data_IF_565262181078
#
_entry.id   IF_565262181078
#
_cell.length_a   1.000
_cell.length_b   1.000
_cell.length_c   1.000
_cell.angle_alpha   90.00
_cell.angle_beta   90.00
_cell.angle_gamma   90.00
#
_symmetry.space_group_name_H-M   'P 1'
#
loop_
_entity.id
_entity.type
_entity.pdbx_description
1 polymer ?
#
# COMPACT_ATOMS: atom_id res chain seq x y z
N UNK A 1 2.65 -23.38 -10.88
CA UNK A 1 2.37 -22.23 -11.70
C UNK A 1 2.75 -21.46 -10.60
N UNK A 2 3.61 -20.27 -10.97
CA UNK A 2 3.78 -19.43 -9.54
C UNK A 2 2.81 -18.23 -10.11
N UNK A 3 2.23 -18.17 -8.74
CA UNK A 3 1.28 -17.07 -8.97
C UNK A 3 2.34 -15.63 -9.06
N UNK A 4 1.65 -14.77 -9.63
CA UNK A 4 1.84 -13.22 -9.65
C UNK A 4 1.98 -12.44 -8.03
N UNK A 5 2.35 -11.31 -8.05
CA UNK A 5 3.13 -10.48 -7.35
C UNK A 5 1.56 -8.73 -7.69
N UNK A 6 1.04 -8.76 -6.52
CA UNK A 6 -0.22 -7.53 -6.64
C UNK A 6 0.36 -6.57 -5.33
N UNK A 7 0.37 -5.27 -5.97
CA UNK A 7 0.66 -4.00 -5.01
C UNK A 7 -0.65 -3.04 -4.79
N UNK A 8 -0.94 -2.68 -4.02
CA UNK A 8 -1.94 -2.01 -3.06
C UNK A 8 -1.54 -0.93 -2.02
N UNK A 9 -2.39 0.15 -1.94
CA UNK A 9 -2.33 0.62 -0.76
C UNK A 9 -3.45 1.63 -0.43
N UNK A 10 -3.27 2.05 0.82
CA UNK A 10 -4.72 2.99 1.47
C UNK A 10 -6.18 2.53 1.19
N UNK A 11 -6.54 0.95 1.27
CA UNK A 11 -7.76 0.50 1.27
C UNK A 11 -8.77 1.25 2.14
N UNK A 12 -8.05 1.44 3.04
CA UNK A 12 -8.94 2.54 4.12
C UNK A 12 -10.90 1.66 4.43
N UNK A 13 -10.76 0.51 4.42
CA UNK A 13 -11.65 -0.53 4.76
C UNK A 13 -12.86 0.33 5.84
N UNK A 14 -13.68 0.37 5.97
CA UNK A 14 -15.08 0.93 6.95
C UNK A 14 -14.48 2.23 7.25
N UNK A 15 -14.04 3.05 6.28
CA UNK A 15 -13.40 4.31 6.61
C UNK A 15 -14.42 5.43 6.19
N UNK A 16 -15.86 5.80 6.79
CA UNK A 16 -16.38 6.85 6.20
C UNK A 16 -16.30 7.96 5.17
N UNK A 17 -15.63 8.93 5.92
CA UNK A 17 -14.58 10.12 4.96
C UNK A 17 -14.27 9.66 3.99
N UNK A 18 -13.42 8.26 3.90
CA UNK A 18 -12.80 7.95 2.64
C UNK A 18 -13.60 7.52 1.45
N UNK A 19 -14.39 6.92 1.82
CA UNK A 19 -15.50 6.31 1.27
C UNK A 19 -15.97 7.22 0.88
N UNK A 20 -17.09 8.50 1.39
CA UNK A 20 -17.39 9.85 0.58
C UNK A 20 -16.65 9.90 -0.26
N UNK A 21 -15.33 10.28 0.12
CA UNK A 21 -14.50 10.67 -0.55
C UNK A 21 -14.14 10.60 -2.37
N UNK A 22 -14.23 9.01 -2.27
CA UNK A 22 -14.00 8.41 -3.61
C UNK A 22 -15.06 7.70 -4.08
N UNK A 23 -16.57 8.79 -3.49
CA UNK A 23 -17.60 8.96 -4.06
C UNK A 23 -18.65 7.43 -4.37
N UNK A 24 -18.48 6.97 -2.88
CA UNK A 24 -19.37 6.01 -2.31
C UNK A 24 -20.56 6.67 -1.72
N UNK A 25 -22.04 6.14 -2.03
CA UNK A 25 -22.46 6.85 -1.32
C UNK A 25 -22.89 6.32 0.33
N UNK A 26 -22.18 4.48 0.87
CA UNK A 26 -22.10 3.99 1.54
C UNK A 26 -20.99 3.34 2.04
N UNK A 27 -20.26 3.17 3.44
CA UNK A 27 -18.93 2.46 3.09
C UNK A 27 -18.88 0.81 3.34
N UNK A 28 -20.33 0.43 2.87
CA UNK A 28 -20.34 -1.19 2.81
C UNK A 28 -19.97 -0.97 1.48
N UNK A 29 -20.58 -0.04 0.43
CA UNK A 29 -20.57 -0.11 -1.07
C UNK A 29 -18.99 -0.07 -1.61
N UNK A 30 -18.47 0.95 -0.37
CA UNK A 30 -16.80 1.06 -0.84
C UNK A 30 -16.66 -0.11 -0.34
N UNK A 31 -16.66 -1.16 0.52
CA UNK A 31 -15.28 -1.87 0.86
C UNK A 31 -16.05 -3.33 -0.04
N UNK A 32 -17.12 -3.21 -0.41
CA UNK A 32 -17.63 -4.43 -1.45
C UNK A 32 -16.86 -4.01 -2.73
N UNK A 33 -16.84 -2.27 -3.01
CA UNK A 33 -16.18 -2.40 -4.57
C UNK A 33 -14.23 -3.05 -4.44
N UNK A 34 -13.84 -2.45 -3.34
CA UNK A 34 -12.30 -2.66 -3.00
C UNK A 34 -12.29 -3.92 -3.02
N UNK A 35 -12.94 -4.80 -2.08
CA UNK A 35 -12.73 -6.16 -1.89
C UNK A 35 -13.14 -7.55 -3.11
N UNK A 36 -14.11 -6.38 -3.78
CA UNK A 36 -14.47 -7.02 -5.11
C UNK A 36 -13.69 -6.50 -6.20
N UNK A 37 -12.39 -5.56 -6.53
CA UNK A 37 -11.17 -5.24 -7.59
C UNK A 37 -10.26 -6.33 -6.94
N UNK A 38 -10.00 -6.58 -5.69
CA UNK A 38 -9.03 -7.42 -5.33
C UNK A 38 -9.47 -8.94 -6.18
N UNK A 39 -10.94 -9.31 -5.47
CA UNK A 39 -10.92 -10.51 -6.62
C UNK A 39 -11.11 -10.90 -7.88
N UNK A 40 -11.46 -9.94 -8.42
CA UNK A 40 -11.36 -9.93 -10.25
C UNK A 40 -9.95 -9.95 -10.63
N UNK A 41 -9.17 -9.44 -10.00
CA UNK A 41 -7.51 -9.41 -10.28
C UNK A 41 -6.48 -10.09 -10.05
N UNK A 42 -6.58 -10.69 -8.54
CA UNK A 42 -6.04 -11.70 -7.78
C UNK A 42 -6.70 -13.24 -8.22
N UNK A 43 -5.75 -14.17 -8.43
CA UNK A 43 -6.22 -15.31 -8.26
C UNK A 43 -5.00 -16.31 -7.47
N UNK A 44 -6.04 -17.70 -7.04
CA UNK A 44 -5.00 -18.91 -5.78
C UNK A 44 -3.76 -18.74 -6.53
N UNK A 45 -2.85 -18.66 -5.17
CA UNK A 45 -1.03 -18.60 -5.54
C UNK A 45 -0.62 -17.34 -5.65
N UNK A 46 -1.27 -16.62 -6.02
CA UNK A 46 -1.07 -15.33 -5.55
C UNK A 46 -0.43 -14.21 -4.72
N UNK A 47 0.22 -13.37 -4.96
CA UNK A 47 0.75 -12.69 -3.31
C UNK A 47 0.00 -11.43 -3.86
N UNK A 48 -0.73 -10.76 -2.71
CA UNK A 48 -0.84 -9.09 -2.43
C UNK A 48 -0.13 -8.38 -1.20
N UNK A 49 0.36 -7.50 -2.04
CA UNK A 49 1.41 -6.89 -1.21
C UNK A 49 0.90 -5.00 -0.46
N UNK A 50 0.21 -5.26 0.40
CA UNK A 50 -0.47 -3.56 0.78
C UNK A 50 0.26 -3.09 1.53
N UNK A 51 0.55 -1.98 1.10
CA UNK A 51 1.43 -0.65 1.44
C UNK A 51 0.94 0.49 2.52
N UNK A 52 -0.36 -0.28 3.70
CA UNK A 52 -0.46 0.33 4.64
C UNK A 52 -2.06 0.88 4.50
N UNK A 53 -2.19 1.49 5.86
CA UNK A 53 -3.39 2.35 5.88
C UNK A 53 -5.09 1.19 5.20
N UNK A 54 -4.86 -0.03 6.35
CA UNK A 54 -5.73 -0.90 5.42
C UNK A 54 -7.18 -0.65 6.35
N UNK A 55 -7.19 0.34 7.20
CA UNK A 55 -8.71 1.02 7.91
C UNK A 55 -8.53 2.03 8.03
N UNK A 56 -9.27 2.92 9.27
CA UNK A 56 -8.97 3.96 9.52
C UNK A 56 -7.99 4.20 10.72
N UNK A 57 -7.85 3.16 11.73
CA UNK A 57 -6.80 3.35 12.89
C UNK A 57 -7.68 3.06 13.78
N UNK A 58 -9.08 3.41 13.56
CA UNK A 58 -9.86 2.96 14.84
C UNK A 58 -10.06 1.91 15.10
N UNK A 59 -9.93 1.23 16.39
CA UNK A 59 -9.76 -0.36 16.70
C UNK A 59 -11.29 -1.17 16.34
N UNK A 60 -12.74 -0.71 15.68
CA UNK A 60 -13.35 -1.30 15.63
C UNK A 60 -13.06 -1.46 13.76
N UNK A 61 -12.72 -0.20 13.08
CA UNK A 61 -12.56 -0.57 12.07
C UNK A 61 -11.76 -0.79 11.36
N UNK A 62 -10.39 -1.20 12.54
CA UNK A 62 -9.15 -2.54 12.07
C UNK A 62 -9.47 -3.35 12.32
N UNK A 63 -10.49 -4.00 12.97
CA UNK A 63 -10.83 -5.42 13.06
C UNK A 63 -12.06 -5.85 12.20
N UNK A 64 -12.95 -4.64 11.61
CA UNK A 64 -13.73 -4.95 10.33
C UNK A 64 -12.83 -5.14 9.20
N UNK A 65 -11.77 -4.58 8.79
CA UNK A 65 -10.49 -4.66 7.87
C UNK A 65 -10.04 -5.55 8.00
N UNK A 66 -9.23 -6.38 9.29
CA UNK A 66 -8.85 -7.62 9.32
C UNK A 66 -9.13 -8.69 8.81
N UNK A 67 -10.58 -8.95 9.43
CA UNK A 67 -11.52 -9.99 9.24
C UNK A 67 -11.77 -9.93 7.55
N UNK A 68 -12.46 -8.36 6.97
CA UNK A 68 -12.97 -8.93 5.32
C UNK A 68 -11.09 -9.57 4.60
N UNK A 69 -10.36 -8.76 4.66
CA UNK A 69 -9.01 -9.34 4.10
C UNK A 69 -8.82 -10.94 4.65
N UNK A 70 -9.11 -11.53 5.71
CA UNK A 70 -8.89 -12.70 6.04
C UNK A 70 -9.78 -13.31 5.22
N UNK A 71 -10.96 -13.05 4.98
CA UNK A 71 -12.05 -14.15 4.96
C UNK A 71 -12.00 -13.83 2.86
N UNK A 72 -11.66 -12.74 2.54
CA UNK A 72 -11.06 -12.19 1.25
C UNK A 72 -9.60 -13.32 0.77
N UNK A 73 -8.62 -13.64 1.23
CA UNK A 73 -7.58 -14.38 1.41
C UNK A 73 -7.94 -15.72 1.31
N UNK A 74 -8.84 -16.00 2.15
CA UNK A 74 -9.21 -17.69 2.62
C UNK A 74 -9.91 -18.14 1.51
N UNK A 75 -10.86 -17.27 1.02
CA UNK A 75 -12.02 -17.29 -0.08
C UNK A 75 -10.77 -17.31 -1.53
N UNK A 76 -10.16 -16.73 -1.88
CA UNK A 76 -9.63 -16.40 -3.19
C UNK A 76 -8.11 -17.07 -3.39
N UNK A 77 -7.85 -17.55 -1.66
CA UNK A 77 -6.45 -18.60 -2.05
C UNK A 77 -5.07 -17.60 -2.55
N UNK A 78 -4.84 -16.38 -1.52
CA UNK A 78 -3.99 -15.52 -1.84
C UNK A 78 -2.80 -15.53 -0.69
N UNK A 79 -1.69 -15.16 -0.60
CA UNK A 79 -0.66 -15.00 0.05
C UNK A 79 -0.83 -13.43 0.41
N UNK A 80 -1.02 -12.88 1.86
CA UNK A 80 -1.18 -11.12 1.94
C UNK A 80 0.13 -11.12 2.70
N UNK A 81 0.95 -9.39 2.33
CA UNK A 81 1.93 -9.17 2.90
C UNK A 81 1.24 -7.57 3.53
N UNK A 82 1.72 -7.00 4.57
CA UNK A 82 1.59 -5.59 4.79
C UNK A 82 3.08 -5.28 4.81
N UNK A 83 3.00 -4.26 3.94
CA UNK A 83 4.03 -2.68 4.65
C UNK A 83 2.85 -1.69 5.62
N UNK A 84 3.67 -1.55 6.90
CA UNK A 84 2.35 -0.73 8.06
C UNK A 84 2.25 0.67 7.71
N UNK A 85 0.99 1.11 7.03
CA UNK A 85 1.20 2.68 7.18
C UNK A 85 0.73 3.24 8.64
N UNK A 86 0.74 4.73 8.62
CA UNK A 86 0.00 4.93 10.24
C UNK A 86 -0.99 5.12 10.28
N UNK A 87 -2.12 4.60 9.89
CA UNK A 87 -3.57 4.27 10.61
C UNK A 87 -3.54 2.59 10.96
N UNK A 88 -2.25 1.86 10.69
CA UNK A 88 -2.65 0.54 10.74
C UNK A 88 -1.42 0.51 12.46
N UNK A 89 -2.22 -0.02 13.44
CA UNK A 89 -2.06 -0.14 14.76
C UNK A 89 -0.72 -0.46 14.86
N UNK A 90 -0.35 -1.66 14.21
CA UNK A 90 1.31 -2.40 14.03
C UNK A 90 2.01 -1.75 13.71
N UNK A 91 2.26 -0.53 13.10
CA UNK A 91 2.95 0.38 12.88
C UNK A 91 3.78 0.56 13.96
N UNK A 92 4.87 0.20 13.76
CA UNK A 92 6.29 0.91 14.91
C UNK A 92 6.30 2.20 15.52
N UNK A 93 5.60 3.02 14.49
CA UNK A 93 5.58 4.16 14.89
C UNK A 93 4.58 4.62 16.26
N UNK A 94 3.44 3.59 16.40
CA UNK A 94 2.98 3.69 17.64
C UNK A 94 3.38 3.12 18.57
N UNK A 95 2.72 3.88 20.12
CA UNK A 95 4.15 3.25 21.03
C UNK A 95 3.65 1.50 21.53
N UNK A 96 2.46 1.48 21.28
CA UNK A 96 1.91 0.42 21.58
C UNK A 96 1.73 -1.09 20.75
N UNK A 97 2.06 -0.36 19.58
CA UNK A 97 2.34 -1.54 18.34
C UNK A 97 2.37 -3.02 18.31
N UNK A 98 3.75 -3.52 19.26
CA UNK A 98 3.73 -4.37 19.46
C UNK A 98 2.82 -5.44 20.09
N UNK A 99 1.29 -4.74 21.04
CA UNK A 99 0.54 -5.46 21.91
C UNK A 99 -0.43 -5.89 20.16
N UNK A 100 -0.32 -5.35 19.26
CA UNK A 100 -1.06 -5.24 18.39
C UNK A 100 -0.48 -6.66 16.91
N UNK A 101 0.64 -7.03 17.21
CA UNK A 101 0.89 -7.56 15.93
C UNK A 101 0.82 -9.05 16.26
N UNK A 102 -0.27 -9.59 16.71
CA UNK A 102 -0.51 -10.87 16.84
C UNK A 102 -1.66 -10.48 15.58
N UNK A 103 -2.53 -9.92 16.04
CA UNK A 103 -3.72 -9.41 15.30
C UNK A 103 -3.94 -9.41 13.58
N UNK A 104 -2.92 -8.99 13.34
CA UNK A 104 -1.93 -8.47 12.01
C UNK A 104 -1.52 -9.87 11.54
N UNK A 105 -0.67 -10.78 12.44
CA UNK A 105 0.58 -11.39 11.61
C UNK A 105 -1.21 -12.87 11.62
N UNK A 106 -1.69 -12.88 12.51
CA UNK A 106 -3.14 -13.61 12.33
C UNK A 106 -3.67 -13.89 10.36
N UNK A 107 -3.56 -12.46 10.18
CA UNK A 107 -4.31 -12.30 8.36
C UNK A 107 -3.50 -12.41 7.53
N UNK A 108 -2.13 -11.71 7.83
CA UNK A 108 -0.51 -11.55 7.02
C UNK A 108 0.22 -12.67 7.13
N UNK A 109 0.69 -13.14 5.93
CA UNK A 109 2.07 -13.89 6.12
C UNK A 109 3.47 -13.07 7.05
N UNK A 110 3.42 -12.01 6.57
CA UNK A 110 4.36 -10.53 6.90
C UNK A 110 3.65 -9.51 7.35
N UNK A 111 4.35 -8.93 8.47
CA UNK A 111 3.88 -7.74 8.76
C UNK A 111 5.24 -6.91 9.02
N UNK A 112 5.65 -5.68 8.14
CA UNK A 112 6.84 -4.99 8.47
C UNK A 112 6.72 -3.42 7.98
N UNK A 113 7.39 -2.50 8.74
CA UNK A 113 7.74 -1.15 8.20
C UNK A 113 7.90 -0.59 6.73
N UNK A 114 8.80 -1.52 6.14
CA UNK A 114 9.21 -1.47 4.84
C UNK A 114 9.87 -2.70 4.39
N UNK A 115 9.97 -3.09 2.97
CA UNK A 115 10.57 -3.81 2.52
C UNK A 115 11.95 -3.11 1.68
N UNK A 116 12.70 -4.24 0.82
CA UNK A 116 13.26 -3.82 -0.46
C UNK A 116 13.40 -5.43 -1.27
N UNK A 117 13.14 -4.82 -2.84
CA UNK A 117 13.18 -5.58 -3.91
C UNK A 117 14.44 -5.05 -4.76
N UNK A 118 15.08 -5.93 -5.70
CA UNK A 118 15.86 -5.53 -6.59
C UNK A 118 15.83 -5.82 -7.90
N UNK A 119 15.55 -5.05 -8.56
CA UNK A 119 14.87 -4.68 -9.71
C UNK A 119 15.84 -3.96 -11.15
N UNK A 120 15.96 -5.11 -12.11
CA UNK A 120 17.15 -4.28 -13.30
C UNK A 120 18.22 -3.50 -12.75
N UNK A 121 18.86 -4.30 -11.80
CA UNK A 121 20.15 -3.62 -10.79
C UNK A 121 20.07 -2.58 -10.01
N UNK A 122 18.81 -1.87 -9.79
CA UNK A 122 18.18 -1.17 -8.89
C UNK A 122 18.11 -1.40 -8.04
N UNK A 123 18.00 -1.05 -6.50
CA UNK A 123 16.48 -0.92 -5.56
C UNK A 123 15.31 -0.18 -5.66
N UNK A 124 14.34 -1.39 -5.40
CA UNK A 124 12.96 -1.23 -5.18
C UNK A 124 12.37 -0.78 -3.90
N UNK A 125 12.82 0.15 -3.15
CA UNK A 125 12.15 0.50 -1.65
C UNK A 125 10.62 0.15 -1.46
N UNK A 126 10.03 -0.50 -0.71
CA UNK A 126 8.41 -0.17 -0.42
C UNK A 126 8.18 0.14 0.70
N UNK A 127 7.20 1.08 1.11
CA UNK A 127 6.92 1.70 2.01
C UNK A 127 5.41 2.52 2.56
N UNK A 128 4.78 2.24 3.15
CA UNK A 128 3.61 3.38 3.07
C UNK A 128 4.12 4.93 3.04
N UNK A 129 4.94 5.55 3.41
CA UNK A 129 5.01 7.15 3.16
C UNK A 129 6.18 7.09 1.67
N UNK A 130 5.77 7.90 1.51
CA UNK A 130 6.88 8.70 0.20
C UNK A 130 8.23 8.78 0.96
N UNK A 131 9.54 9.33 0.13
CA UNK A 131 10.47 10.22 0.77
C UNK A 131 10.53 10.93 1.67
N UNK A 132 11.14 10.44 2.79
CA UNK A 132 11.72 12.04 3.25
C UNK A 132 11.39 13.33 2.52
N UNK A 133 10.98 14.90 2.73
CA UNK A 133 10.92 15.55 1.82
C UNK A 133 10.03 15.48 0.24
N UNK A 134 9.45 14.33 0.45
CA UNK A 134 8.46 14.30 -0.89
C UNK A 134 7.02 14.60 -0.58
N UNK A 135 6.87 15.63 0.43
CA UNK A 135 5.27 16.01 0.24
C UNK A 135 4.60 15.03 0.89
N UNK A 136 3.27 16.07 0.88
CA UNK A 136 2.11 15.46 1.77
C UNK A 136 1.14 15.84 1.35
N UNK A 137 -0.50 15.27 1.85
CA UNK A 137 -1.75 15.91 1.41
C UNK A 137 -1.77 17.14 1.78
N UNK A 138 -0.88 18.21 2.54
CA UNK A 138 -1.53 19.39 3.00
C UNK A 138 0.10 20.21 2.84
N UNK A 139 -0.04 21.11 3.94
CA UNK A 139 1.35 22.24 3.28
C UNK A 139 2.43 21.80 4.41
N UNK A 140 2.36 20.88 5.76
CA UNK A 140 3.13 20.20 6.41
C UNK A 140 3.54 19.06 6.24
N UNK A 141 4.58 18.75 6.39
CA UNK A 141 5.30 16.56 6.27
C UNK A 141 4.57 16.25 7.45
N UNK A 142 4.08 15.52 7.07
CA UNK A 142 3.29 14.26 8.50
C UNK A 142 4.20 12.89 8.28
N UNK A 143 4.63 12.08 9.73
CA UNK A 143 5.45 11.22 10.06
C UNK A 143 7.38 11.48 9.16
N UNK A 144 7.82 12.61 9.21
CA UNK A 144 8.75 12.41 8.77
C UNK A 144 9.73 11.83 9.32
N UNK A 145 9.94 11.76 10.51
CA UNK A 145 10.86 10.74 11.39
C UNK A 145 10.53 9.44 11.42
N UNK A 146 9.58 8.85 10.23
CA UNK A 146 9.54 7.52 10.13
C UNK A 146 9.68 7.20 8.28
N UNK A 147 9.74 8.07 7.83
CA UNK A 147 10.31 8.14 6.62
C UNK A 147 11.30 7.73 5.90
N UNK A 148 11.90 6.70 5.18
CA UNK A 148 13.15 6.43 4.30
C UNK A 148 13.51 7.87 4.00
N UNK A 149 15.21 8.44 3.53
CA UNK A 149 15.67 9.07 3.11
C UNK A 149 15.73 8.46 1.77
N UNK A 150 16.59 9.56 0.53
CA UNK A 150 16.38 8.71 -0.98
C UNK A 150 17.24 9.01 -0.68
N UNK A 151 18.10 8.54 -1.87
CA UNK A 151 19.77 8.42 -1.76
C UNK A 151 20.20 8.39 -2.84
N UNK A 152 19.56 9.13 -3.78
CA UNK A 152 19.43 9.99 -5.24
C UNK A 152 19.40 8.55 -6.59
N UNK A 153 19.39 7.38 -6.13
CA UNK A 153 19.55 6.33 -7.06
C UNK A 153 18.53 4.99 -7.27
N UNK A 154 17.95 4.91 -5.56
CA UNK A 154 16.75 4.01 -5.73
C UNK A 154 15.29 4.13 -6.07
N UNK A 155 14.54 3.51 -6.32
CA UNK A 155 12.96 4.04 -6.34
C UNK A 155 12.14 3.40 -4.95
N UNK A 156 11.28 3.90 -5.11
CA UNK A 156 10.27 4.13 -4.02
C UNK A 156 8.95 3.76 -4.48
N UNK A 157 8.16 2.30 -4.19
CA UNK A 157 6.79 2.23 -3.93
C UNK A 157 6.36 2.65 -2.58
N UNK A 158 4.81 3.59 -2.58
CA UNK A 158 4.31 4.02 -1.61
C UNK A 158 3.04 4.27 -1.85
N UNK A 159 1.95 4.78 -0.94
CA UNK A 159 0.94 5.33 -0.59
C UNK A 159 0.72 6.46 0.17
N UNK A 160 0.04 6.56 0.91
CA UNK A 160 -0.05 7.83 1.99
C UNK A 160 -0.76 9.11 1.42
N UNK A 161 -0.45 9.50 0.15
CA UNK A 161 -0.19 10.65 -0.51
C UNK A 161 -1.77 10.96 -0.96
N UNK A 162 -2.76 9.66 -0.73
CA UNK A 162 -4.03 10.07 -2.12
C UNK A 162 -4.21 10.72 -3.36
N UNK A 163 -3.68 10.61 -3.88
CA UNK A 163 -3.53 10.76 -5.36
C UNK A 163 -3.18 12.25 -5.58
N UNK A 164 -2.84 13.12 -4.71
CA UNK A 164 -2.37 14.60 -4.36
C UNK A 164 -1.05 15.21 -5.46
N UNK A 165 -0.09 14.13 -5.59
CA UNK A 165 0.62 14.82 -6.61
C UNK A 165 0.47 13.72 -8.04
N UNK A 166 -0.18 12.66 -8.25
CA UNK A 166 -0.64 12.01 -9.32
C UNK A 166 0.38 10.62 -8.67
N UNK A 167 0.69 9.66 -9.71
CA UNK A 167 1.20 8.42 -9.31
C UNK A 167 2.87 8.26 -9.41
N UNK A 168 3.94 9.32 -10.14
CA UNK A 168 4.66 9.82 -9.96
C UNK A 168 5.11 11.02 -9.29
N UNK A 169 5.35 10.66 -7.84
CA UNK A 169 5.14 11.65 -7.03
C UNK A 169 6.67 12.31 -6.91
N UNK A 170 7.50 11.55 -7.88
CA UNK A 170 8.94 12.42 -8.28
C UNK A 170 9.52 11.57 -8.98
N UNK A 171 11.23 11.58 -9.20
CA UNK A 171 11.73 11.11 -10.46
C UNK A 171 11.93 9.72 -10.35
N UNK A 172 12.12 9.52 -8.95
CA UNK A 172 12.24 7.79 -8.57
C UNK A 172 11.21 7.63 -7.33
N UNK A 173 9.66 7.89 -7.21
CA UNK A 173 9.27 7.66 -6.65
C UNK A 173 8.02 7.52 -6.54
N UNK A 174 6.98 6.24 -6.62
CA UNK A 174 5.59 5.82 -7.22
C UNK A 174 4.54 5.69 -6.00
N UNK A 175 3.30 6.13 -6.41
CA UNK A 175 1.93 6.48 -5.72
C UNK A 175 1.30 5.05 -6.39
N UNK A 176 1.24 4.32 -5.48
CA UNK A 176 0.09 2.86 -5.66
C UNK A 176 -0.74 2.61 -5.02
N UNK A 177 -1.56 4.18 -3.78
CA UNK A 177 -2.68 4.28 -3.57
C UNK A 177 -3.80 3.82 -4.37
N UNK A 178 -4.89 3.57 -4.22
CA UNK A 178 -5.95 3.44 -5.00
C UNK A 178 -6.64 4.23 -5.40
N UNK A 179 -6.05 5.90 -5.39
CA UNK A 179 -6.98 6.88 -6.26
C UNK A 179 -5.91 7.27 -6.93
N UNK A 180 -4.35 6.31 -7.09
CA UNK A 180 -3.43 6.64 -8.63
C UNK A 180 -3.83 5.30 -9.38
N UNK A 181 -4.55 4.48 -8.81
CA UNK A 181 -4.41 2.92 -9.85
C UNK A 181 -6.40 2.64 -10.00
N UNK A 182 -6.87 3.70 -9.71
CA UNK A 182 -8.43 3.34 -10.17
C UNK A 182 -9.21 2.14 -9.42
N UNK A 183 -8.89 2.27 -8.34
CA UNK A 183 -8.97 1.19 -7.06
C UNK A 183 -8.87 -0.43 -7.35
N UNK A 184 -7.97 -0.24 -7.95
CA UNK A 184 -7.22 -1.79 -8.10
C UNK A 184 -5.51 -1.82 -8.12
N UNK A 185 -5.66 -3.13 -8.16
CA UNK A 185 -4.21 -3.57 -7.39
C UNK A 185 -3.28 -3.98 -8.78
N UNK A 186 -2.03 -3.14 -8.62
CA UNK A 186 -1.46 -3.44 -9.53
C UNK A 186 -0.34 -4.17 -10.11
N UNK A 187 -0.33 -4.66 -10.83
CA UNK A 187 1.00 -5.91 -10.89
C UNK A 187 2.30 -5.56 -10.66
N UNK A 188 2.85 -6.40 -10.27
CA UNK A 188 4.39 -6.14 -10.25
C UNK A 188 5.39 -5.84 -10.79
N UNK A 189 4.92 -6.82 -12.11
CA UNK A 189 5.76 -7.05 -13.77
C UNK A 189 5.21 -5.74 -14.22
N UNK A 190 4.12 -5.34 -14.24
CA UNK A 190 3.85 -3.96 -14.83
C UNK A 190 4.81 -3.16 -13.69
N UNK A 191 4.48 -2.77 -12.92
CA UNK A 191 5.20 -1.95 -12.16
C UNK A 191 6.88 -1.66 -12.38
N UNK A 192 7.37 -3.19 -12.62
CA UNK A 192 8.89 -3.40 -12.58
C UNK A 192 9.33 -2.71 -14.04
N UNK A 193 7.86 -3.16 -15.03
CA UNK A 193 8.22 -2.22 -16.58
C UNK A 193 8.42 -0.65 -16.50
N UNK A 194 7.39 -0.19 -15.72
CA UNK A 194 7.16 1.43 -15.39
C UNK A 194 8.77 1.69 -14.92
N UNK A 195 9.05 1.53 -13.89
CA UNK A 195 10.52 1.59 -12.55
C UNK A 195 11.48 1.76 -14.21
N UNK A 196 11.82 0.39 -14.90
CA UNK A 196 12.93 0.08 -15.71
C UNK A 196 12.88 1.25 -16.86
N UNK A 197 12.35 1.28 -17.28
CA UNK A 197 11.64 2.92 -18.42
C UNK A 197 11.88 3.84 -17.44
N UNK A 198 11.64 4.18 -16.73
CA UNK A 198 12.27 5.35 -15.55
C UNK A 198 13.36 5.64 -15.60
N UNK A 199 14.15 4.71 -15.21
CA UNK A 199 15.25 4.55 -14.62
C UNK A 199 16.53 4.60 -16.08
N UNK A 200 15.58 4.12 -17.53
CA UNK A 200 16.21 4.07 -18.57
C UNK A 200 16.48 5.75 -19.10
N UNK A 201 15.02 6.81 -18.98
CA UNK A 201 14.85 7.97 -19.36
C UNK A 201 16.58 8.71 -18.69
N UNK A 202 16.03 8.57 -16.81
CA UNK A 202 16.59 9.29 -16.08
C UNK A 202 18.05 9.08 -16.42
N UNK A 203 18.93 8.03 -17.28
CA UNK A 203 20.33 7.50 -17.46
C UNK A 203 20.91 8.46 -18.78
N UNK A 204 19.61 9.02 -19.67
CA UNK A 204 20.47 9.54 -20.79
C UNK A 204 19.70 11.19 -20.80
N UNK A 205 19.06 11.65 -19.29
CA UNK A 205 19.26 13.03 -19.01
C UNK A 205 20.92 13.72 -18.02
#
# INVERSE_FOLDING_TARGET
MTGNTWMTSDLHLGHEKVAHLRGFATVDEHDAEIIGNLHARTRSGDQLWILGDISSGSSTGERHALKLLDEYAAARGVTMHLITGNHDSVNPYHRDSHKHFRAFTDVFTTVQPFARRKVAGTYVWLSHFPWFGGGDRGDVERHSEARLHDNGRDFLVHGHLHGAYGRWTGERSIDVGLENTGLRPLNWSHLVEMISKRAEELRND
#
